data_IF_976059200694
#
_entry.id   IF_976059200694
#
_cell.length_a   1.000
_cell.length_b   1.000
_cell.length_c   1.000
_cell.angle_alpha   90.00
_cell.angle_beta   90.00
_cell.angle_gamma   90.00
#
_symmetry.space_group_name_H-M   'P 1'
#
loop_
_entity.id
_entity.type
_entity.pdbx_description
1 polymer ?
#
# COMPACT_ATOMS: atom_id res chain seq x y z
N UNK A 1 2.72 -1.62 -27.66
CA UNK A 1 4.27 -1.42 -28.68
C UNK A 1 3.46 -0.40 -29.60
N UNK A 2 2.61 -0.59 -30.69
CA UNK A 2 1.92 -0.10 -32.06
C UNK A 2 1.69 1.55 -31.93
N UNK A 3 1.52 1.59 -30.64
CA UNK A 3 0.92 3.39 -30.23
C UNK A 3 1.76 3.49 -29.32
N UNK A 4 2.85 3.55 -28.85
CA UNK A 4 4.25 3.81 -28.41
C UNK A 4 3.64 3.87 -26.39
N UNK A 5 2.72 3.00 -26.16
CA UNK A 5 2.33 3.02 -24.58
C UNK A 5 3.15 1.45 -24.46
N UNK A 6 3.29 1.71 -22.99
CA UNK A 6 3.73 0.66 -22.05
C UNK A 6 2.25 0.35 -21.40
N UNK A 7 1.84 -0.56 -21.17
CA UNK A 7 1.31 -1.59 -20.39
C UNK A 7 1.82 -1.44 -19.05
N UNK A 8 0.45 -1.24 -18.32
CA UNK A 8 0.88 -1.45 -16.24
C UNK A 8 -0.61 -2.40 -15.91
N UNK A 9 -0.26 -3.46 -14.87
CA UNK A 9 -1.76 -4.09 -14.92
C UNK A 9 -1.51 -4.14 -13.09
N UNK A 10 -2.46 -4.64 -12.30
CA UNK A 10 -2.24 -5.42 -11.07
C UNK A 10 -1.80 -7.14 -11.76
N UNK A 11 -1.17 -7.47 -10.17
CA UNK A 11 -0.21 -8.83 -10.27
C UNK A 11 -1.07 -9.71 -10.88
N UNK A 12 -2.32 -9.95 -10.93
CA UNK A 12 -3.29 -11.24 -11.72
C UNK A 12 -3.02 -11.02 -12.77
N UNK A 13 -2.27 -10.28 -13.36
CA UNK A 13 -1.93 -10.34 -15.11
C UNK A 13 -0.31 -11.54 -15.21
N UNK A 14 -0.02 -11.55 -13.91
CA UNK A 14 0.68 -12.87 -13.81
C UNK A 14 0.60 -14.29 -13.92
N UNK A 15 -0.76 -14.74 -13.63
CA UNK A 15 -1.44 -15.48 -14.39
C UNK A 15 -1.27 -16.36 -15.38
N UNK A 16 -0.65 -15.31 -16.52
CA UNK A 16 -1.03 -15.49 -17.68
C UNK A 16 -0.01 -14.77 -18.25
N UNK A 17 0.20 -15.35 -19.62
CA UNK A 17 1.33 -14.75 -20.14
C UNK A 17 1.59 -13.33 -20.66
N UNK A 18 2.27 -12.78 -19.88
CA UNK A 18 3.03 -11.49 -19.78
C UNK A 18 3.33 -10.52 -21.27
N UNK A 19 3.36 -9.42 -21.79
CA UNK A 19 3.70 -9.08 -23.23
C UNK A 19 5.10 -8.30 -22.87
N UNK A 20 5.85 -8.38 -23.89
CA UNK A 20 7.06 -8.03 -23.36
C UNK A 20 6.92 -6.48 -23.22
N UNK A 21 8.02 -6.26 -22.08
CA UNK A 21 8.03 -4.72 -21.28
C UNK A 21 6.82 -4.50 -20.62
N UNK A 22 5.86 -5.53 -20.53
CA UNK A 22 4.53 -5.19 -19.57
C UNK A 22 5.26 -4.46 -18.31
N UNK A 23 4.12 -3.58 -17.08
CA UNK A 23 4.58 -3.12 -15.92
C UNK A 23 3.60 -4.04 -15.10
N UNK A 24 4.26 -3.88 -13.57
CA UNK A 24 3.23 -4.83 -12.70
C UNK A 24 3.15 -3.75 -11.54
N UNK A 25 1.36 -3.73 -11.29
CA UNK A 25 1.54 -3.20 -9.83
C UNK A 25 1.29 -4.00 -9.18
N UNK A 26 2.30 -4.42 -8.02
CA UNK A 26 2.51 -5.36 -7.36
C UNK A 26 0.72 -5.04 -5.58
N UNK A 27 0.17 -5.76 -5.41
CA UNK A 27 -1.13 -5.31 -4.32
C UNK A 27 -1.05 -6.64 -3.40
N UNK A 28 -1.23 -7.70 -4.01
CA UNK A 28 -1.35 -8.83 -2.82
C UNK A 28 0.26 -9.24 -2.23
N UNK A 29 0.84 -7.76 -1.89
CA UNK A 29 1.94 -8.20 -0.82
C UNK A 29 3.28 -8.32 -2.04
N UNK A 30 4.47 -8.75 -1.27
CA UNK A 30 5.98 -8.49 -2.23
C UNK A 30 5.86 -10.00 -3.04
N UNK A 31 5.18 -10.74 -2.91
CA UNK A 31 5.31 -12.09 -4.01
C UNK A 31 5.36 -11.66 -5.56
N UNK A 32 4.06 -10.51 -5.49
CA UNK A 32 3.83 -10.57 -7.21
C UNK A 32 5.02 -10.00 -7.91
N UNK A 33 5.84 -9.08 -6.70
CA UNK A 33 6.77 -7.86 -7.14
C UNK A 33 8.29 -8.94 -7.78
N UNK A 34 8.04 -10.13 -6.73
CA UNK A 34 9.60 -10.71 -6.74
C UNK A 34 9.39 -11.82 -8.15
N UNK A 35 8.38 -12.10 -8.44
CA UNK A 35 7.90 -13.66 -9.31
C UNK A 35 8.14 -11.89 -11.00
N UNK A 36 7.51 -11.38 -10.71
CA UNK A 36 7.65 -9.90 -11.87
C UNK A 36 8.91 -9.79 -12.44
N UNK A 37 9.62 -9.21 -11.10
CA UNK A 37 11.24 -8.91 -11.49
C UNK A 37 12.24 -9.21 -11.20
N UNK A 38 12.00 -10.70 -11.14
CA UNK A 38 13.02 -12.14 -11.65
C UNK A 38 12.48 -12.67 -12.89
N UNK A 39 11.21 -12.29 -13.66
CA UNK A 39 11.15 -12.71 -15.19
C UNK A 39 11.10 -11.46 -15.77
N UNK A 40 12.12 -10.09 -15.31
CA UNK A 40 12.62 -8.91 -16.08
C UNK A 40 11.28 -8.09 -16.28
N UNK A 41 10.03 -7.82 -15.59
CA UNK A 41 9.02 -7.24 -15.77
C UNK A 41 9.65 -6.13 -14.62
N UNK A 42 9.21 -4.95 -15.07
CA UNK A 42 9.48 -3.73 -14.28
C UNK A 42 7.75 -3.72 -13.38
N UNK A 43 8.20 -3.41 -12.14
CA UNK A 43 7.03 -3.24 -10.56
C UNK A 43 6.83 -1.49 -10.05
N UNK A 44 5.72 -1.67 -9.51
CA UNK A 44 5.41 -0.76 -8.92
C UNK A 44 4.82 -1.51 -7.79
N UNK A 45 5.57 -1.58 -6.44
CA UNK A 45 5.10 -2.39 -4.93
C UNK A 45 4.03 -0.82 -4.60
N UNK A 46 2.77 -1.75 -4.25
CA UNK A 46 1.46 -1.34 -3.79
C UNK A 46 0.97 -2.21 -2.95
N UNK A 47 1.39 -3.08 -1.96
CA UNK A 47 1.03 -4.07 -1.14
C UNK A 47 -0.04 -3.33 -0.21
N UNK A 48 -1.06 -3.92 -0.31
CA UNK A 48 -2.34 -3.71 0.22
C UNK A 48 -2.13 -4.22 1.81
N UNK A 49 -1.30 -5.08 2.47
CA UNK A 49 -1.33 -4.98 3.52
C UNK A 49 0.14 -3.79 4.56
N UNK A 50 0.36 -2.83 3.39
CA UNK A 50 1.39 -1.86 3.64
C UNK A 50 0.72 -0.40 3.28
N UNK A 51 0.09 -0.25 1.98
CA UNK A 51 -0.41 1.13 1.95
C UNK A 51 -1.09 1.39 1.16
N UNK A 52 -2.58 0.56 1.52
CA UNK A 52 -3.70 0.87 1.30
C UNK A 52 -4.16 1.91 2.56
N UNK A 53 -4.62 3.13 1.74
CA UNK A 53 -4.81 4.38 2.64
C UNK A 53 -6.02 4.28 3.03
N UNK A 54 -7.57 3.67 2.51
CA UNK A 54 -8.68 3.54 2.81
C UNK A 54 -9.20 2.36 3.82
N UNK A 55 -7.98 1.77 4.47
CA UNK A 55 -7.68 0.93 5.35
C UNK A 55 -7.55 1.77 6.83
N UNK A 56 -8.52 1.32 8.30
CA UNK A 56 -8.59 1.97 9.62
C UNK A 56 -7.04 2.19 9.76
N UNK A 57 -7.16 3.17 10.25
CA UNK A 57 -5.59 3.56 11.17
C UNK A 57 -5.34 3.29 12.39
N UNK A 58 -6.07 2.77 12.92
CA UNK A 58 -6.27 2.84 14.60
C UNK A 58 -7.12 1.21 15.04
N UNK A 59 -6.90 0.00 15.89
CA UNK A 59 -7.69 -0.35 16.22
C UNK A 59 -8.88 0.07 16.99
N UNK A 60 -10.28 -0.64 17.36
CA UNK A 60 -11.24 -0.27 17.83
C UNK A 60 -12.25 0.53 17.01
N UNK A 61 -13.63 1.30 17.68
CA UNK A 61 -14.59 1.44 17.30
C UNK A 61 -15.21 2.52 16.65
N UNK A 62 -14.27 3.75 17.43
CA UNK A 62 -14.25 5.31 16.83
C UNK A 62 -13.54 5.47 15.60
N UNK A 63 -12.78 4.52 14.52
CA UNK A 63 -12.68 5.02 13.04
C UNK A 63 -14.45 5.22 12.30
N UNK A 64 -13.65 6.04 11.94
CA UNK A 64 -15.09 6.13 10.54
C UNK A 64 -15.25 5.01 9.70
N UNK A 65 -16.74 4.02 9.73
CA UNK A 65 -16.58 3.40 9.15
C UNK A 65 -15.46 2.57 8.81
N UNK A 66 -14.84 1.51 9.66
CA UNK A 66 -13.49 0.97 10.08
C UNK A 66 -13.67 -0.15 8.92
N UNK A 67 -12.53 -0.08 7.76
CA UNK A 67 -12.36 -0.85 6.50
C UNK A 67 -11.01 -1.86 6.73
N UNK A 68 -10.66 -2.85 5.85
CA UNK A 68 -9.75 -3.48 6.06
C UNK A 68 -8.32 -3.80 7.55
N UNK A 69 -7.49 -4.01 7.24
CA UNK A 69 -6.30 -3.91 8.32
C UNK A 69 -6.24 -2.60 9.12
N UNK A 70 -5.88 -2.70 10.49
CA UNK A 70 -5.17 -1.27 11.37
C UNK A 70 -4.03 -1.00 10.54
N UNK A 71 -3.70 -0.43 9.71
CA UNK A 71 -2.73 0.73 9.10
C UNK A 71 -2.38 1.60 9.84
N UNK A 72 -1.41 1.87 10.89
CA UNK A 72 -0.77 2.81 11.42
C UNK A 72 -0.26 3.86 10.54
N UNK A 73 0.36 5.32 11.31
CA UNK A 73 1.16 5.73 10.57
C UNK A 73 2.83 5.02 10.91
N UNK A 74 2.72 4.74 11.67
CA UNK A 74 4.88 3.86 12.27
C UNK A 74 4.61 2.94 11.34
N UNK A 75 3.34 2.00 10.71
CA UNK A 75 3.17 0.74 9.51
C UNK A 75 4.06 1.04 8.22
N UNK A 76 3.12 2.41 7.64
CA UNK A 76 3.29 3.10 6.81
C UNK A 76 5.23 3.64 6.62
N UNK A 77 5.12 3.92 7.35
CA UNK A 77 6.63 4.68 7.79
C UNK A 77 7.93 3.28 7.63
N UNK A 78 7.55 2.14 8.29
CA UNK A 78 8.34 1.42 7.72
C UNK A 78 7.99 -0.33 6.82
N UNK A 79 7.57 0.71 6.34
CA UNK A 79 7.49 -0.28 4.32
C UNK A 79 8.93 -0.12 4.30
N UNK A 80 8.64 -1.11 3.32
CA UNK A 80 9.93 -1.70 2.35
C UNK A 80 9.28 -1.47 1.28
N UNK A 81 9.46 -0.64 0.24
CA UNK A 81 9.08 -1.10 -1.01
C UNK A 81 9.82 -2.20 -1.33
N UNK A 82 11.59 -2.26 -1.53
CA UNK A 82 12.04 -3.50 -2.29
C UNK A 82 11.76 -4.62 -1.68
N UNK A 83 11.30 -5.74 -2.36
CA UNK A 83 11.57 -7.08 -1.92
C UNK A 83 12.83 -7.69 -1.68
N UNK A 84 12.71 -8.18 0.01
CA UNK A 84 13.82 -9.16 0.00
C UNK A 84 14.20 -10.27 -0.82
N UNK A 85 15.75 -10.90 -1.17
CA UNK A 85 15.96 -12.22 -1.70
C UNK A 85 15.64 -11.77 -3.27
N UNK A 86 15.52 -10.16 -3.72
CA UNK A 86 15.92 -9.83 -5.16
C UNK A 86 17.74 -9.82 -5.30
N UNK A 87 18.29 -9.91 -6.42
CA UNK A 87 19.78 -9.82 -6.51
C UNK A 87 19.21 -7.99 -7.26
N UNK A 88 20.51 -7.36 -6.77
CA UNK A 88 20.50 -6.34 -7.22
C UNK A 88 20.51 -5.80 -8.74
N UNK A 89 20.53 -7.12 -9.87
CA UNK A 89 20.10 -6.55 -10.67
C UNK A 89 18.44 -6.95 -11.23
N UNK A 90 17.90 -7.63 -10.31
CA UNK A 90 16.27 -7.81 -10.25
C UNK A 90 15.71 -7.03 -9.37
N UNK A 91 16.52 -6.14 -8.52
CA UNK A 91 16.12 -4.86 -7.61
C UNK A 91 16.02 -3.94 -8.80
N UNK A 92 16.57 -3.85 -9.72
CA UNK A 92 16.53 -2.33 -10.75
C UNK A 92 14.92 -2.34 -11.63
N UNK A 93 14.58 -3.41 -11.29
CA UNK A 93 13.04 -3.88 -11.81
C UNK A 93 12.03 -3.03 -10.76
N UNK A 94 12.55 -2.63 -9.83
CA UNK A 94 11.34 -1.96 -8.69
C UNK A 94 11.57 -0.82 -9.02
N UNK A 95 10.52 -0.03 -10.12
CA UNK A 95 10.52 1.41 -10.44
C UNK A 95 9.84 2.44 -9.11
N UNK A 96 9.14 2.16 -7.78
CA UNK A 96 8.62 2.80 -7.44
C UNK A 96 7.50 1.98 -6.10
N UNK A 97 6.88 2.33 -5.53
CA UNK A 97 6.14 2.36 -4.82
C UNK A 97 4.74 3.17 -5.24
N UNK A 98 3.53 3.05 -4.53
CA UNK A 98 2.30 3.93 -4.69
C UNK A 98 1.54 3.07 -3.65
N UNK A 99 1.29 4.30 -3.24
CA UNK A 99 0.09 4.31 -2.07
C UNK A 99 -1.26 4.23 -2.61
N UNK A 100 -2.27 3.49 -2.69
CA UNK A 100 -3.96 3.18 -3.40
C UNK A 100 -4.62 4.13 -2.21
N UNK A 101 -5.96 4.30 -2.73
CA UNK A 101 -6.79 4.85 -1.69
C UNK A 101 -8.23 4.44 -2.35
N UNK A 102 -9.42 3.46 -1.90
CA UNK A 102 -9.98 3.10 -2.45
C UNK A 102 -11.58 3.82 -1.82
N UNK A 103 -12.47 4.70 -2.77
CA UNK A 103 -13.21 4.87 -2.38
C UNK A 103 -14.60 4.97 -1.75
N UNK A 104 -14.91 3.75 -1.36
CA UNK A 104 -16.30 3.04 -1.38
C UNK A 104 -17.10 3.44 0.02
N UNK A 105 -16.51 3.82 1.06
CA UNK A 105 -16.50 4.67 2.28
C UNK A 105 -15.97 5.93 2.67
N UNK A 106 -15.95 6.48 1.00
CA UNK A 106 -14.92 7.99 1.06
C UNK A 106 -16.07 8.87 0.70
N UNK A 107 -17.44 9.66 1.18
CA UNK A 107 -18.38 9.90 0.54
C UNK A 107 -17.80 11.53 0.39
N UNK A 108 -16.82 12.15 0.67
CA UNK A 108 -16.04 13.48 0.30
C UNK A 108 -14.49 13.80 0.83
N UNK A 109 -14.17 14.85 -0.14
CA UNK A 109 -12.75 15.31 -0.02
C UNK A 109 -12.44 15.28 1.34
N UNK A 110 -12.89 15.78 2.12
CA UNK A 110 -12.65 15.62 3.57
C UNK A 110 -12.52 14.23 4.18
N UNK A 111 -13.38 13.51 3.94
CA UNK A 111 -12.79 11.88 4.24
C UNK A 111 -11.52 11.21 3.38
N UNK A 112 -11.75 11.96 2.00
CA UNK A 112 -10.64 11.07 1.41
C UNK A 112 -9.35 11.52 2.04
N UNK A 113 -8.78 13.23 2.39
CA UNK A 113 -7.93 13.58 3.38
C UNK A 113 -7.57 13.17 4.72
N UNK A 114 -9.10 12.63 5.39
CA UNK A 114 -8.80 11.92 6.87
C UNK A 114 -7.80 10.74 6.63
N UNK A 115 -8.69 9.55 5.79
CA UNK A 115 -8.04 8.32 4.95
C UNK A 115 -6.27 9.03 4.97
N UNK A 116 -6.19 9.54 3.95
CA UNK A 116 -4.74 9.20 3.23
C UNK A 116 -4.11 10.00 4.29
N UNK A 117 -4.19 10.78 4.77
CA UNK A 117 -3.43 11.61 6.10
C UNK A 117 -3.27 11.30 7.43
N UNK A 118 -2.30 11.61 8.36
CA UNK A 118 -0.92 11.68 8.02
C UNK A 118 -0.46 10.75 7.15
N UNK A 119 -1.11 9.55 7.11
CA UNK A 119 0.05 8.13 6.21
C UNK A 119 0.89 8.52 5.19
N UNK A 120 -0.07 9.27 3.96
CA UNK A 120 0.41 10.11 3.19
C UNK A 120 2.10 11.08 3.19
N UNK A 121 2.21 11.65 4.21
CA UNK A 121 3.53 11.79 4.50
C UNK A 121 4.56 10.87 5.13
N UNK A 122 4.36 9.92 5.61
CA UNK A 122 5.19 8.84 5.93
C UNK A 122 5.70 8.10 4.44
N UNK A 123 4.56 8.10 3.72
CA UNK A 123 4.38 7.22 2.09
C UNK A 123 5.50 7.99 1.69
N UNK A 124 5.93 9.24 1.41
CA UNK A 124 6.32 10.15 0.99
C UNK A 124 7.54 10.29 1.39
N UNK A 125 8.02 10.03 2.34
CA UNK A 125 9.24 10.07 2.74
C UNK A 125 10.20 8.48 2.52
N UNK A 126 9.28 7.52 2.82
CA UNK A 126 9.53 5.75 2.36
C UNK A 126 9.76 6.07 0.67
N UNK A 127 9.35 6.85 -0.07
CA UNK A 127 9.51 6.85 -1.68
C UNK A 127 10.91 7.90 -1.91
N UNK A 128 11.17 8.75 -1.23
CA UNK A 128 11.77 10.00 -1.96
C UNK A 128 13.04 10.01 -0.58
N UNK A 129 13.25 9.42 0.51
CA UNK A 129 13.99 9.96 1.51
C UNK A 129 15.27 8.51 1.68
N UNK A 130 16.46 8.67 1.27
CA UNK A 130 17.80 7.57 1.56
C UNK A 130 17.54 7.45 3.26
N UNK A 131 16.25 6.30 3.47
CA UNK A 131 15.87 5.67 4.93
C UNK A 131 17.05 4.44 5.06
N UNK A 132 17.18 4.03 6.68
CA UNK A 132 18.05 2.95 7.02
C UNK A 132 16.76 1.59 6.68
N UNK A 133 17.33 0.76 6.98
CA UNK A 133 16.54 -0.61 7.22
C UNK A 133 15.12 -0.01 7.81
N UNK A 134 14.15 -0.44 7.56
CA UNK A 134 12.47 -0.84 8.64
C UNK A 134 12.66 -0.42 10.13
N UNK A 135 13.69 -1.39 10.50
CA UNK A 135 13.76 -1.33 11.73
C UNK A 135 14.50 -0.55 12.50
N UNK A 136 15.27 0.56 11.75
CA UNK A 136 16.47 1.33 12.02
C UNK A 136 15.67 2.41 11.68
N UNK A 137 14.63 2.58 11.22
CA UNK A 137 13.98 4.13 10.87
C UNK A 137 12.90 4.85 12.19
N UNK A 138 14.03 5.98 12.41
CA UNK A 138 13.57 6.36 13.60
C UNK A 138 12.38 7.40 13.41
N UNK A 139 11.42 6.50 13.97
CA UNK A 139 10.26 7.04 13.72
C UNK A 139 9.85 8.11 15.14
N UNK A 140 10.20 8.52 15.92
CA UNK A 140 10.53 9.47 16.73
C UNK A 140 10.76 10.67 16.28
N UNK A 141 11.90 10.54 15.35
CA UNK A 141 12.45 11.79 14.29
C UNK A 141 11.17 12.60 13.53
N UNK A 142 10.47 11.07 12.98
CA UNK A 142 9.60 11.23 12.07
C UNK A 142 8.48 11.91 13.17
N UNK A 143 7.98 11.27 13.84
CA UNK A 143 6.96 12.13 14.44
C UNK A 143 7.15 13.59 14.94
N UNK A 144 8.28 13.98 15.70
CA UNK A 144 8.88 15.34 15.56
C UNK A 144 8.78 16.53 14.17
N UNK A 145 9.12 16.18 13.35
CA UNK A 145 8.98 16.39 12.09
C UNK A 145 7.23 16.87 11.56
N UNK A 146 6.44 15.91 12.02
CA UNK A 146 5.67 15.89 11.70
C UNK A 146 4.65 16.77 11.99
N UNK A 147 5.18 16.99 13.88
CA UNK A 147 4.77 18.49 15.07
C UNK A 147 4.80 19.61 13.61
N UNK A 148 5.65 20.22 12.99
CA UNK A 148 5.35 21.05 12.32
C UNK A 148 5.06 21.33 11.05
N UNK A 149 5.10 19.74 10.34
CA UNK A 149 3.64 19.79 8.95
C UNK A 149 2.51 19.54 9.16
N UNK A 150 1.80 18.92 10.69
CA UNK A 150 0.48 19.28 10.86
C UNK A 150 0.27 20.53 10.54
N UNK A 151 0.75 21.33 11.14
CA UNK A 151 0.51 22.82 11.27
C UNK A 151 0.93 23.45 9.30
N UNK A 152 1.08 23.03 8.64
CA UNK A 152 0.80 23.21 7.24
C UNK A 152 -0.20 22.36 6.51
N UNK A 153 -0.59 21.38 6.84
CA UNK A 153 -1.67 21.02 6.70
C UNK A 153 -2.56 21.20 7.17
N UNK A 154 -2.84 21.68 8.50
CA UNK A 154 -3.82 22.96 8.76
C UNK A 154 -3.83 23.90 8.08
N UNK A 155 -2.92 24.86 7.38
CA UNK A 155 -2.89 26.27 6.50
C UNK A 155 -3.65 25.52 5.44
N UNK A 156 -2.89 24.46 5.16
CA UNK A 156 -3.79 23.91 3.48
C UNK A 156 -5.17 23.80 3.00
N UNK A 157 -5.48 23.51 4.94
CA UNK A 157 -7.74 23.40 5.10
C UNK A 157 -7.24 21.75 5.12
N UNK A 158 -6.05 21.30 5.31
CA UNK A 158 -6.28 19.42 4.74
C UNK A 158 -7.00 18.46 6.12
N UNK A 159 -8.25 17.90 5.64
CA UNK A 159 -9.04 17.45 7.02
C UNK A 159 -8.28 15.97 7.24
N UNK A 160 -7.09 16.09 7.83
CA UNK A 160 -6.58 14.75 8.09
C UNK A 160 -6.61 14.19 9.49
N UNK A 161 -6.49 12.97 9.79
CA UNK A 161 -6.42 12.40 10.66
C UNK A 161 -6.05 12.81 12.22
N UNK A 162 -5.81 13.47 13.18
CA UNK A 162 -5.36 13.97 14.24
C UNK A 162 -4.65 12.70 15.22
N UNK A 163 -3.30 13.48 15.71
CA UNK A 163 -2.48 11.94 15.93
C UNK A 163 -3.19 11.15 17.16
N UNK A 164 -3.78 11.79 17.91
CA UNK A 164 -4.78 11.50 19.19
C UNK A 164 -6.27 10.37 18.76
N UNK A 165 -6.48 10.50 17.65
CA UNK A 165 -7.70 9.74 16.50
C UNK A 165 -8.76 10.89 16.54
N UNK A 166 -9.56 10.33 15.95
CA UNK A 166 -10.61 11.35 15.36
C UNK A 166 -11.49 12.35 15.72
N UNK A 167 -11.18 13.43 15.57
CA UNK A 167 -12.52 14.36 16.08
C UNK A 167 -13.92 13.93 16.41
N UNK A 168 -14.82 14.07 17.23
CA UNK A 168 -16.15 14.34 16.87
C UNK A 168 -16.96 14.35 15.99
N UNK A 169 -16.40 15.34 15.21
CA UNK A 169 -17.13 15.33 13.50
C UNK A 169 -16.32 14.35 12.77
N UNK A 170 -15.41 13.73 12.61
CA UNK A 170 -14.79 12.78 11.71
C UNK A 170 -15.02 11.31 11.80
N UNK A 171 -16.06 11.32 13.33
CA UNK A 171 -16.55 9.95 13.39
C UNK A 171 -18.07 9.69 13.06
N UNK A 172 -18.67 8.47 12.42
CA UNK A 172 -19.66 8.12 11.96
C UNK A 172 -19.98 6.72 13.12
N UNK A 173 -20.53 7.19 13.94
CA UNK A 173 -21.19 6.29 14.59
C UNK A 173 -22.29 5.64 14.61
N UNK A 174 -22.31 4.16 14.72
CA UNK A 174 -23.51 3.29 14.22
C UNK A 174 -23.60 2.82 12.50
N UNK A 175 -22.70 3.37 11.87
CA UNK A 175 -22.11 2.85 10.38
C UNK A 175 -21.55 1.54 10.64
N UNK A 176 -21.82 0.56 10.13
CA UNK A 176 -21.23 -0.65 9.99
C UNK A 176 -19.68 -0.58 8.84
N UNK A 177 -18.63 -1.05 9.47
CA UNK A 177 -17.62 -1.28 8.65
C UNK A 177 -17.19 -2.94 7.88
N UNK A 178 -16.04 -3.09 7.53
CA UNK A 178 -15.77 -4.59 7.54
C UNK A 178 -14.15 -4.41 8.33
N UNK A 179 -13.92 -4.37 9.57
CA UNK A 179 -12.44 -4.60 9.77
C UNK A 179 -12.25 -6.10 9.22
N UNK A 180 -10.74 -6.35 8.93
CA UNK A 180 -10.13 -7.75 8.74
C UNK A 180 -9.70 -7.95 10.51
N UNK A 181 -9.50 -9.38 10.94
CA UNK A 181 -9.33 -9.74 12.32
C UNK A 181 -7.90 -9.77 11.79
N UNK A 182 -7.07 -9.89 13.02
CA UNK A 182 -4.98 -9.98 13.34
C UNK A 182 -4.35 -9.12 12.49
N UNK A 183 -3.27 -9.51 12.78
CA UNK A 183 -2.39 -8.18 11.48
C UNK A 183 -2.24 -8.82 9.90
N UNK A 184 -1.88 -7.84 9.39
CA UNK A 184 -2.17 -8.41 7.67
C UNK A 184 -1.28 -9.44 7.14
N UNK A 185 -1.93 -10.42 6.07
CA UNK A 185 -1.28 -11.48 5.34
C UNK A 185 -1.14 -11.36 4.28
N UNK A 186 0.13 -12.17 3.88
CA UNK A 186 0.24 -12.20 2.37
C UNK A 186 -0.69 -13.14 2.15
N UNK A 187 -1.30 -13.30 0.76
CA UNK A 187 -2.12 -14.21 0.61
C UNK A 187 -1.12 -15.58 0.17
N UNK A 188 -1.58 -17.13 0.53
CA UNK A 188 -0.90 -18.01 0.02
C UNK A 188 -0.74 -18.20 -1.42
N UNK A 189 0.12 -18.66 -2.29
CA UNK A 189 -0.11 -19.43 -3.72
C UNK A 189 -1.21 -19.78 -3.95
N UNK A 190 -2.12 -19.64 -5.32
CA UNK A 190 -2.75 -20.65 -5.43
C UNK A 190 -1.84 -22.06 -5.47
N UNK A 191 -3.16 -22.92 -5.33
CA UNK A 191 -2.74 -24.42 -5.75
C UNK A 191 -2.11 -24.47 -6.94
N UNK A 192 -1.13 -25.76 -7.56
CA UNK A 192 -0.47 -25.69 -8.38
C UNK A 192 -2.04 -26.21 -9.07
N UNK A 193 -2.12 -25.64 -10.07
CA UNK A 193 -2.94 -26.20 -11.38
C UNK A 193 -2.56 -27.16 -12.03
N UNK A 194 -3.29 -28.38 -11.42
CA UNK A 194 -3.21 -29.93 -12.07
C UNK A 194 -2.96 -29.45 -13.43
N UNK A 195 -1.80 -30.19 -14.31
CA UNK A 195 -1.63 -30.35 -15.46
C UNK A 195 -2.46 -31.56 -15.83
N UNK A 196 -3.57 -31.56 -16.17
CA UNK A 196 -4.31 -32.78 -16.87
C UNK A 196 -3.35 -33.29 -17.35
N UNK A 197 -3.24 -34.57 -17.08
CA UNK A 197 -2.17 -35.86 -18.06
C UNK A 197 -3.77 -35.93 -19.62
N UNK A 198 -3.07 -35.14 -20.49
CA UNK A 198 -3.56 -35.42 -21.50
C UNK A 198 -3.59 -36.93 -21.87
N UNK A 199 -5.07 -37.87 -22.19
CA UNK A 199 -4.96 -38.63 -22.41
C UNK A 199 -3.99 -39.04 -23.64
N UNK A 200 -2.90 -40.21 -23.16
CA UNK A 200 -1.95 -40.54 -24.65
C UNK A 200 -2.84 -40.98 -25.27
N UNK A 201 -2.02 -41.22 -26.88
CA UNK A 201 -2.62 -41.26 -28.39
C UNK A 201 -3.17 -42.55 -28.66
#
# INVERSE_FOLDING_TARGET
>A
AARGRRMIGWDEILDGPLPPGAAVSSWRGHRGGRIAARAGHDVVMCPEQHVYLDHRQAPGEDEPVPIGYVRTLADVYRFEPVPDGLTAEEARHVLGAQANVWTEVTEDAGRVDYQVFPRLAAFAEVAWSPLPAPAERDLADFERRMGAHYRRLDALGVAYRPPGGPRPWQRRPGVPGRPFAGPPVEPEPPAPVRADARPGA
#
